data_IF_482011464934
#
_entry.id   IF_482011464934
#
_cell.length_a   1.000
_cell.length_b   1.000
_cell.length_c   1.000
_cell.angle_alpha   90.00
_cell.angle_beta   90.00
_cell.angle_gamma   90.00
#
_symmetry.space_group_name_H-M   'P 1'
#
loop_
_entity.id
_entity.type
_entity.pdbx_description
1 polymer ?
#
# COMPACT_ATOMS: atom_id res chain seq x y z
N UNK A 1 -8.73 30.91 -8.25
CA UNK A 1 -8.66 29.99 -6.92
C UNK A 1 -7.51 29.86 -6.84
N UNK A 2 -6.38 30.35 -5.18
CA UNK A 2 -4.80 30.20 -5.42
C UNK A 2 -4.48 29.06 -5.30
N UNK A 3 -3.29 28.62 -6.17
CA UNK A 3 -3.03 27.12 -5.86
C UNK A 3 -2.47 26.63 -4.69
N UNK A 4 -2.88 25.06 -4.69
CA UNK A 4 -2.68 24.39 -3.01
C UNK A 4 -1.20 25.17 -2.60
N UNK A 5 0.03 25.38 -3.00
CA UNK A 5 1.56 25.61 -2.55
C UNK A 5 1.04 27.17 -2.42
N UNK A 6 0.11 27.95 -2.98
CA UNK A 6 -0.05 29.80 -2.17
C UNK A 6 -0.52 29.49 -0.98
N UNK A 7 -1.38 28.56 -0.64
CA UNK A 7 -2.46 28.62 0.48
C UNK A 7 -1.27 28.31 1.93
N UNK A 8 -0.63 27.20 1.47
CA UNK A 8 0.59 26.79 2.49
C UNK A 8 1.53 27.45 2.66
N UNK A 9 1.80 28.55 1.85
CA UNK A 9 2.98 29.72 1.88
C UNK A 9 2.40 31.06 2.86
N UNK A 10 1.15 31.18 2.53
CA UNK A 10 0.28 32.35 3.31
C UNK A 10 -0.19 31.68 4.26
N UNK A 11 0.20 30.55 4.89
CA UNK A 11 -0.54 30.37 6.28
C UNK A 11 0.41 31.21 7.50
N UNK A 12 0.31 31.00 8.37
CA UNK A 12 0.94 31.48 9.67
C UNK A 12 1.83 30.34 9.50
N UNK A 13 3.34 30.89 10.35
CA UNK A 13 4.27 29.70 10.79
C UNK A 13 4.02 28.76 11.10
N UNK A 14 3.64 29.32 12.87
CA UNK A 14 3.61 28.15 13.62
C UNK A 14 2.04 27.46 13.53
N UNK A 15 0.88 27.49 12.64
CA UNK A 15 -0.01 26.84 12.16
C UNK A 15 0.80 26.02 11.28
N UNK A 16 1.38 26.41 9.85
CA UNK A 16 1.85 25.14 9.40
C UNK A 16 3.16 23.98 9.88
N UNK A 17 3.52 24.66 10.92
CA UNK A 17 4.47 24.10 11.38
C UNK A 17 4.18 22.67 11.85
N UNK A 18 2.68 23.35 12.71
CA UNK A 18 1.88 22.05 13.55
C UNK A 18 0.90 21.46 12.72
N UNK A 19 0.95 21.43 11.05
CA UNK A 19 0.03 20.73 10.37
C UNK A 19 1.30 19.65 9.76
N UNK A 20 2.45 20.25 9.33
CA UNK A 20 3.36 19.29 9.03
C UNK A 20 3.86 18.71 9.91
N UNK A 21 4.04 18.92 11.23
CA UNK A 21 4.32 18.19 12.63
C UNK A 21 3.41 16.58 12.67
N UNK A 22 1.94 16.85 12.08
CA UNK A 22 0.93 15.90 12.48
C UNK A 22 0.83 15.57 11.49
N UNK A 23 1.24 15.51 10.07
CA UNK A 23 1.32 14.87 8.62
C UNK A 23 2.68 13.85 9.28
N UNK A 24 3.65 14.73 9.80
CA UNK A 24 5.22 13.78 9.62
C UNK A 24 4.20 12.61 10.93
N UNK A 25 3.81 12.61 11.82
CA UNK A 25 3.52 11.91 13.20
C UNK A 25 2.08 10.71 11.99
N UNK A 26 1.49 11.10 11.51
CA UNK A 26 0.72 10.65 10.62
C UNK A 26 1.58 9.13 10.15
N UNK A 27 2.21 9.95 9.38
CA UNK A 27 2.98 8.94 8.50
C UNK A 27 4.25 7.84 9.16
N UNK A 28 4.75 8.42 10.23
CA UNK A 28 5.58 7.19 11.14
C UNK A 28 4.53 6.50 11.69
N UNK A 29 3.52 6.95 11.93
CA UNK A 29 2.42 5.66 12.53
C UNK A 29 2.49 4.39 11.84
N UNK A 30 2.63 3.08 12.95
CA UNK A 30 2.93 1.88 12.64
C UNK A 30 2.17 1.24 11.42
N UNK A 31 1.12 2.19 11.64
CA UNK A 31 -0.48 1.52 10.64
C UNK A 31 0.17 1.55 9.18
N UNK A 32 0.45 2.14 8.68
CA UNK A 32 1.45 2.27 7.16
C UNK A 32 1.82 0.97 6.86
N UNK A 33 2.84 0.47 7.52
CA UNK A 33 3.85 -0.61 7.64
C UNK A 33 2.73 -2.10 7.53
N UNK A 34 1.65 -1.82 8.59
CA UNK A 34 1.66 -3.33 8.45
C UNK A 34 0.68 -4.17 7.10
N UNK A 35 0.78 -5.46 7.49
CA UNK A 35 0.50 -6.17 6.81
C UNK A 35 -1.25 -6.08 6.23
N UNK A 36 -1.86 -6.11 7.16
CA UNK A 36 -3.33 -5.97 7.00
C UNK A 36 -3.50 -4.29 7.01
N UNK A 37 -3.10 -3.19 6.65
CA UNK A 37 -3.56 -2.02 6.06
C UNK A 37 -3.71 -2.46 4.40
N UNK A 38 -2.80 -3.98 3.83
CA UNK A 38 -3.43 -3.87 2.38
C UNK A 38 -4.95 -4.48 2.72
N UNK A 39 -5.69 -5.48 3.07
CA UNK A 39 -6.97 -5.40 3.39
C UNK A 39 -7.86 -4.53 3.85
N UNK A 40 -7.21 -3.63 4.97
CA UNK A 40 -8.56 -2.81 5.28
C UNK A 40 -8.19 -1.15 4.35
N UNK A 41 -7.45 -0.82 3.28
CA UNK A 41 -7.38 -0.16 2.39
C UNK A 41 -7.63 -0.42 0.74
N UNK A 42 -6.83 -1.80 0.51
CA UNK A 42 -6.87 -2.18 -0.94
C UNK A 42 -8.31 -2.69 -1.25
N UNK A 43 -8.59 -3.63 -0.40
CA UNK A 43 -9.74 -4.77 -0.33
C UNK A 43 -11.16 -3.66 -0.06
N UNK A 44 -11.21 -3.08 0.36
CA UNK A 44 -12.88 -2.09 0.79
C UNK A 44 -12.98 -1.67 -0.45
N UNK A 45 -14.40 -1.23 -0.24
CA UNK A 45 -15.22 -0.72 -1.78
C UNK A 45 -14.91 1.10 -1.31
N UNK A 46 -14.94 1.17 -0.23
CA UNK A 46 -14.92 2.81 0.04
C UNK A 46 -14.28 2.91 1.23
N UNK A 47 -13.05 3.56 1.62
CA UNK A 47 -12.20 4.22 2.03
C UNK A 47 -12.10 5.38 2.99
N UNK A 48 -12.46 5.36 4.14
CA UNK A 48 -11.92 7.16 4.70
C UNK A 48 -11.43 6.63 5.96
N UNK A 49 -9.90 7.36 6.03
CA UNK A 49 -8.86 7.78 6.74
C UNK A 49 -9.02 8.44 8.25
N UNK A 50 -9.14 8.03 9.32
CA UNK A 50 -9.09 8.61 10.66
C UNK A 50 -8.22 8.90 10.91
N UNK A 51 -7.30 10.02 11.59
CA UNK A 51 -6.19 10.34 12.86
C UNK A 51 -6.34 11.54 13.68
N UNK A 52 -6.84 10.87 14.81
CA UNK A 52 -7.15 11.17 16.26
C UNK A 52 -8.43 11.76 15.64
N UNK A 53 -8.81 12.86 15.66
CA UNK A 53 -10.63 13.64 15.30
C UNK A 53 -10.62 14.06 14.19
N UNK A 54 -9.58 13.63 13.10
CA UNK A 54 -9.59 14.16 11.55
C UNK A 54 -9.75 13.10 10.96
N UNK A 55 -11.04 13.31 10.08
CA UNK A 55 -11.12 11.91 8.83
C UNK A 55 -11.43 12.50 7.18
N UNK A 56 -11.04 11.98 6.75
CA UNK A 56 -10.96 12.25 5.63
C UNK A 56 -10.88 11.35 4.25
N UNK A 57 -12.07 11.63 2.91
CA UNK A 57 -12.18 10.10 2.35
C UNK A 57 -10.56 9.86 1.43
N UNK A 58 -10.10 8.72 1.33
CA UNK A 58 -8.96 7.73 0.51
C UNK A 58 -8.66 8.98 -0.60
N UNK A 59 -9.71 9.10 -1.66
CA UNK A 59 -9.33 9.99 -2.44
C UNK A 59 -9.01 11.64 -2.71
N UNK A 60 -9.20 12.12 -1.00
CA UNK A 60 -8.82 12.96 -1.04
C UNK A 60 -6.88 13.49 -0.78
N UNK A 61 -6.63 12.23 -0.21
CA UNK A 61 -4.90 11.57 -0.16
C UNK A 61 -4.39 11.58 -1.46
N UNK A 62 -5.02 10.27 -2.31
CA UNK A 62 -4.49 10.50 -3.84
C UNK A 62 -4.75 11.53 -4.24
N UNK A 63 -5.29 12.73 -4.30
CA UNK A 63 -5.22 13.62 -5.38
C UNK A 63 -4.38 14.65 -4.73
N UNK A 64 -4.06 14.77 -3.19
CA UNK A 64 -3.16 15.82 -2.74
C UNK A 64 -1.82 14.94 -2.97
N UNK A 65 -1.55 14.18 -2.91
CA UNK A 65 -0.33 12.93 -3.20
C UNK A 65 0.12 13.46 -5.04
N UNK A 66 -0.52 13.12 -5.91
CA UNK A 66 -0.39 13.64 -6.88
C UNK A 66 -0.42 14.75 -7.50
N UNK A 67 -0.77 15.71 -6.93
CA UNK A 67 -0.56 17.20 -7.26
C UNK A 67 0.88 17.34 -6.42
N UNK A 68 1.74 17.26 -5.44
CA UNK A 68 2.70 17.14 -4.98
C UNK A 68 3.49 16.43 -6.06
N UNK A 69 3.25 15.16 -6.46
CA UNK A 69 4.55 14.92 -7.53
C UNK A 69 4.50 15.30 -9.38
N UNK A 70 3.37 15.86 -9.29
CA UNK A 70 2.83 16.62 -10.44
C UNK A 70 3.68 18.33 -10.32
N UNK A 71 3.95 18.81 -9.01
CA UNK A 71 4.78 19.83 -8.82
C UNK A 71 6.08 19.72 -8.54
N UNK A 72 6.38 18.33 -8.31
CA UNK A 72 7.72 18.03 -8.26
C UNK A 72 8.70 17.94 -10.04
N UNK A 73 7.71 17.43 -10.30
CA UNK A 73 7.63 17.13 -11.70
C UNK A 73 8.27 18.57 -12.73
N UNK A 74 7.38 19.11 -12.43
CA UNK A 74 7.22 20.52 -13.07
C UNK A 74 8.50 21.57 -12.42
N UNK A 75 8.83 21.66 -11.15
CA UNK A 75 9.54 22.26 -10.75
C UNK A 75 11.17 21.62 -11.36
N UNK A 76 11.35 20.49 -11.38
CA UNK A 76 12.48 19.81 -12.19
C UNK A 76 12.67 19.77 -13.29
N UNK A 77 11.75 20.77 -14.17
CA UNK A 77 11.36 20.82 -15.93
C UNK A 77 11.91 22.30 -15.90
N UNK A 78 11.36 23.03 -15.32
CA UNK A 78 11.52 25.21 -15.78
C UNK A 78 12.57 25.57 -14.14
N UNK A 79 13.26 26.21 -14.63
CA UNK A 79 14.70 26.55 -13.84
C UNK A 79 13.85 28.09 -13.24
N UNK A 80 12.67 27.85 -13.10
CA UNK A 80 12.10 28.91 -12.46
C UNK A 80 11.80 29.12 -10.94
N UNK A 81 12.19 30.11 -10.49
CA UNK A 81 12.27 29.94 -8.75
C UNK A 81 10.63 29.85 -8.12
N UNK A 82 10.24 28.78 -8.11
CA UNK A 82 9.00 28.60 -7.32
C UNK A 82 9.18 29.05 -5.98
N UNK A 83 8.23 29.42 -5.06
CA UNK A 83 8.55 29.76 -3.91
C UNK A 83 8.24 28.57 -3.16
N UNK A 84 9.30 27.61 -2.84
CA UNK A 84 9.71 26.58 -2.02
C UNK A 84 9.23 26.76 -0.92
N UNK A 85 8.47 25.52 -0.63
CA UNK A 85 8.59 24.95 0.93
C UNK A 85 9.93 25.08 1.53
N UNK A 86 10.06 25.19 3.09
CA UNK A 86 11.25 24.76 3.13
C UNK A 86 11.87 23.24 3.41
N UNK A 87 13.10 22.70 3.36
CA UNK A 87 13.46 21.44 2.92
C UNK A 87 12.12 20.19 3.90
N UNK A 88 12.39 20.65 5.21
CA UNK A 88 11.67 19.73 5.74
C UNK A 88 9.87 19.48 5.36
N UNK A 89 9.51 20.48 5.23
CA UNK A 89 8.24 20.27 4.97
C UNK A 89 8.05 19.68 3.39
N UNK A 90 8.68 19.75 2.40
CA UNK A 90 9.02 19.07 0.95
C UNK A 90 9.22 17.59 1.54
N UNK A 91 10.20 17.43 2.45
CA UNK A 91 10.72 15.78 2.88
C UNK A 91 9.25 15.09 2.95
N UNK A 92 8.15 15.98 4.31
CA UNK A 92 7.18 15.21 4.49
C UNK A 92 5.95 14.92 3.94
N UNK A 93 5.83 16.06 2.77
CA UNK A 93 4.99 15.69 1.97
C UNK A 93 5.27 14.38 1.04
N UNK A 94 6.95 14.48 0.48
CA UNK A 94 7.03 13.31 -0.25
C UNK A 94 7.29 12.02 0.13
N UNK A 95 7.73 11.57 1.02
CA UNK A 95 6.91 10.49 1.93
C UNK A 95 5.52 10.21 2.56
N UNK A 96 4.74 11.69 2.33
CA UNK A 96 3.18 11.15 2.49
C UNK A 96 2.67 10.76 1.10
N UNK A 97 3.34 11.30 -0.13
CA UNK A 97 2.77 11.29 -1.63
C UNK A 97 3.66 9.33 -2.17
N UNK A 98 4.62 9.08 -1.62
CA UNK A 98 5.71 8.04 -1.79
C UNK A 98 3.94 6.62 -1.36
N UNK A 99 4.27 7.19 0.43
CA UNK A 99 3.27 5.51 0.78
C UNK A 99 2.01 5.93 0.07
N UNK A 100 1.07 6.83 -0.16
CA UNK A 100 -0.45 6.68 -0.68
C UNK A 100 -0.19 6.60 -1.57
N UNK A 101 0.80 7.04 -2.70
CA UNK A 101 0.13 6.48 -4.15
C UNK A 101 0.52 4.90 -4.72
N UNK A 102 1.73 4.67 -3.53
CA UNK A 102 2.27 2.78 -3.25
C UNK A 102 0.78 2.71 -3.02
N UNK A 103 0.16 2.50 -2.21
CA UNK A 103 -1.29 1.98 -1.50
C UNK A 103 -2.13 2.23 -2.51
N UNK A 104 -2.22 3.05 -3.27
CA UNK A 104 -3.04 3.41 -4.05
C UNK A 104 -3.24 2.45 -5.33
N UNK A 105 -1.96 2.50 -5.73
CA UNK A 105 -1.26 1.86 -7.31
C UNK A 105 -1.64 -0.04 -7.03
N UNK A 106 -1.36 -0.67 -5.69
CA UNK A 106 -2.01 -1.54 -4.79
C UNK A 106 -3.27 -1.50 -4.98
N UNK A 107 -4.35 -0.85 -4.68
CA UNK A 107 -5.69 -1.09 -5.08
C UNK A 107 -6.16 -1.15 -6.27
N UNK A 108 -5.37 -0.16 -7.22
CA UNK A 108 -5.74 -0.11 -8.74
C UNK A 108 -5.51 -1.83 -9.18
N UNK A 109 -4.51 -2.09 -9.24
CA UNK A 109 -3.71 -3.47 -9.48
C UNK A 109 -4.28 -4.72 -9.12
N UNK A 110 -4.95 -4.47 -7.52
CA UNK A 110 -5.92 -5.59 -7.29
C UNK A 110 -7.23 -5.96 -7.78
N UNK A 111 -8.16 -5.29 -8.26
CA UNK A 111 -9.05 -5.76 -9.45
C UNK A 111 -8.84 -6.90 -10.48
N UNK A 112 -7.38 -6.55 -11.05
CA UNK A 112 -7.17 -6.68 -12.37
C UNK A 112 -6.18 -8.04 -12.21
N UNK A 113 -5.82 -8.71 -11.12
CA UNK A 113 -4.65 -9.50 -11.01
C UNK A 113 -5.12 -11.29 -10.41
N UNK A 114 -4.85 -11.65 -11.54
CA UNK A 114 -5.16 -13.28 -10.47
C UNK A 114 -3.95 -13.40 -9.43
N UNK A 115 -4.27 -13.11 -8.46
CA UNK A 115 -3.02 -13.54 -7.72
C UNK A 115 -2.83 -15.09 -6.47
N UNK A 116 -1.53 -15.61 -6.49
CA UNK A 116 -1.69 -16.93 -5.82
C UNK A 116 -0.68 -16.19 -4.79
N UNK A 117 -0.61 -17.12 -3.94
CA UNK A 117 -0.14 -17.26 -2.28
C UNK A 117 1.45 -16.55 -2.22
N UNK A 118 2.25 -17.79 -3.15
CA UNK A 118 3.42 -17.07 -3.93
C UNK A 118 4.09 -15.76 -4.25
N UNK A 119 2.96 -15.09 -4.70
CA UNK A 119 3.15 -14.01 -5.37
C UNK A 119 3.38 -12.68 -4.20
N UNK A 120 1.74 -12.88 -3.79
CA UNK A 120 1.63 -12.34 -2.36
C UNK A 120 2.52 -12.17 -1.55
N UNK A 121 3.29 -13.57 -0.83
CA UNK A 121 3.79 -13.54 0.23
C UNK A 121 5.50 -12.98 0.00
N UNK A 122 5.78 -13.00 -1.31
CA UNK A 122 6.82 -12.10 -1.64
C UNK A 122 6.67 -10.67 -1.97
N UNK A 123 5.36 -10.41 -2.57
CA UNK A 123 4.86 -9.08 -2.79
C UNK A 123 4.96 -8.33 -1.34
N UNK A 124 4.65 -8.88 -0.16
CA UNK A 124 4.40 -8.09 1.08
C UNK A 124 5.32 -8.69 1.88
N UNK A 125 6.35 -9.18 1.69
CA UNK A 125 7.15 -9.77 2.60
C UNK A 125 7.87 -8.60 3.85
N UNK A 126 8.31 -7.37 3.08
CA UNK A 126 8.31 -6.54 3.98
C UNK A 126 7.39 -5.79 4.82
N UNK A 127 6.67 -5.95 4.80
CA UNK A 127 5.38 -5.54 5.63
C UNK A 127 5.33 -6.18 6.81
N UNK A 128 4.96 -5.21 8.23
CA UNK A 128 4.96 -5.67 9.78
C UNK A 128 4.38 -6.97 9.67
N UNK A 129 4.37 -7.47 10.90
CA UNK A 129 3.03 -7.98 11.47
C UNK A 129 3.46 -7.58 13.23
N UNK A 130 2.03 -7.66 14.08
CA UNK A 130 2.54 -8.20 15.33
C UNK A 130 2.21 -9.35 15.66
N UNK A 131 1.36 -10.18 15.07
CA UNK A 131 1.73 -12.12 14.97
C UNK A 131 2.37 -11.84 13.93
N UNK A 132 2.66 -13.10 13.96
CA UNK A 132 3.76 -13.92 12.79
C UNK A 132 2.83 -14.50 11.42
N UNK A 133 1.78 -15.26 12.24
CA UNK A 133 0.79 -16.04 11.20
C UNK A 133 -0.11 -14.26 10.38
N UNK A 134 -0.08 -13.56 10.88
CA UNK A 134 -0.61 -12.19 9.93
C UNK A 134 0.25 -12.29 8.87
N UNK A 135 1.48 -12.16 8.83
CA UNK A 135 2.07 -12.29 7.08
C UNK A 135 1.70 -13.33 6.43
N UNK A 136 0.74 -14.55 6.70
CA UNK A 136 -0.05 -15.26 5.84
C UNK A 136 -1.54 -14.98 6.10
N UNK A 137 -2.73 -14.81 7.09
CA UNK A 137 -3.92 -14.31 6.89
C UNK A 137 -3.91 -12.91 6.59
N UNK A 138 -3.55 -12.01 6.45
CA UNK A 138 -3.74 -10.65 5.89
C UNK A 138 -3.61 -11.36 4.35
N UNK A 139 -3.25 -12.09 3.92
CA UNK A 139 -2.85 -11.74 2.25
C UNK A 139 -4.36 -12.96 1.94
N UNK A 140 -4.89 -14.02 3.19
CA UNK A 140 -5.83 -14.85 2.24
C UNK A 140 -7.18 -14.01 1.68
N UNK A 141 -7.37 -12.46 1.84
CA UNK A 141 -8.45 -12.14 1.19
C UNK A 141 -8.00 -11.67 0.26
N UNK A 142 -6.62 -11.85 -0.18
CA UNK A 142 -5.77 -11.53 -2.00
C UNK A 142 -6.37 -12.82 -2.66
N UNK A 143 -6.28 -14.05 -1.95
CA UNK A 143 -6.06 -15.57 -2.98
C UNK A 143 -7.59 -15.03 -4.30
N UNK A 144 -7.31 -15.07 -5.49
CA UNK A 144 -7.96 -15.23 -6.57
C UNK A 144 -8.14 -17.14 -6.48
N UNK A 145 -7.56 -17.93 -5.87
CA UNK A 145 -6.86 -19.10 -6.34
C UNK A 145 -7.62 -20.06 -4.71
N UNK A 146 -8.03 -21.30 -4.95
CA UNK A 146 -8.76 -22.01 -3.64
C UNK A 146 -7.44 -22.12 -2.87
N UNK A 147 -7.84 -22.08 -1.47
CA UNK A 147 -6.55 -22.28 -0.60
C UNK A 147 -7.44 -22.99 0.91
N UNK A 148 -6.66 -23.87 1.11
CA UNK A 148 -7.09 -24.62 2.67
C UNK A 148 -6.85 -23.98 3.59
N UNK A 149 -6.07 -23.00 3.48
CA UNK A 149 -5.70 -22.50 4.43
C UNK A 149 -6.66 -20.85 5.11
N UNK A 150 -6.90 -21.57 6.43
CA UNK A 150 -8.07 -20.49 7.31
C UNK A 150 -7.50 -19.79 8.34
N UNK A 151 -7.80 -18.41 8.76
CA UNK A 151 -7.03 -18.23 10.14
C UNK A 151 -7.58 -18.55 11.40
N UNK A 152 -6.32 -19.04 11.87
CA UNK A 152 -6.61 -19.77 13.38
C UNK A 152 -5.61 -19.29 14.15
N UNK A 153 -5.61 -18.83 15.43
CA UNK A 153 -5.15 -17.98 16.16
C UNK A 153 -4.18 -19.40 17.12
N UNK A 154 -4.68 -20.16 17.24
CA UNK A 154 -4.55 -21.26 18.29
C UNK A 154 -3.69 -22.05 17.45
N UNK A 155 -3.19 -22.33 16.37
CA UNK A 155 -2.48 -22.99 15.99
C UNK A 155 -0.93 -21.97 15.84
N UNK A 156 0.31 -23.23 15.86
CA UNK A 156 1.68 -22.31 16.04
C UNK A 156 1.64 -21.44 14.74
N UNK A 157 2.79 -20.63 14.81
CA UNK A 157 3.39 -19.74 13.61
C UNK A 157 4.23 -20.80 12.79
N UNK A 158 4.89 -21.69 13.22
CA UNK A 158 5.63 -23.04 12.09
C UNK A 158 4.45 -23.45 11.39
N UNK A 159 3.47 -24.20 12.23
CA UNK A 159 2.68 -24.92 11.26
C UNK A 159 1.94 -24.11 10.48
N UNK A 160 1.20 -23.03 10.24
CA UNK A 160 0.38 -21.93 9.49
C UNK A 160 1.59 -21.85 7.91
N UNK A 161 3.15 -21.49 8.54
CA UNK A 161 4.42 -21.51 7.25
C UNK A 161 4.72 -22.62 6.30
N UNK A 162 4.44 -23.97 7.30
CA UNK A 162 4.30 -25.29 6.81
C UNK A 162 3.20 -25.65 5.88
N UNK A 163 2.16 -25.18 6.11
CA UNK A 163 0.68 -25.40 5.70
C UNK A 163 1.27 -24.60 4.33
N UNK A 164 1.63 -23.05 4.27
CA UNK A 164 1.29 -22.38 3.27
C UNK A 164 2.06 -23.10 2.01
N UNK A 165 3.74 -23.02 2.96
CA UNK A 165 4.55 -23.52 1.44
C UNK A 165 3.92 -24.95 0.97
N UNK A 166 3.30 -26.04 1.64
CA UNK A 166 2.51 -27.01 1.11
C UNK A 166 1.13 -26.72 -0.16
N UNK A 167 0.87 -25.72 0.74
CA UNK A 167 -0.55 -25.36 -0.17
C UNK A 167 0.24 -24.33 -1.62
N UNK A 168 1.57 -23.83 -1.74
CA UNK A 168 1.65 -23.38 -2.86
C UNK A 168 2.55 -24.04 -3.68
N UNK A 169 3.34 -25.29 -2.71
CA UNK A 169 3.98 -26.09 -4.05
C UNK A 169 2.25 -27.36 -4.48
N UNK A 170 1.47 -27.06 -3.75
CA UNK A 170 0.27 -28.05 -4.70
C UNK A 170 -0.05 -26.59 -5.94
N UNK A 171 -0.40 -25.74 -5.81
CA UNK A 171 -0.64 -24.92 -6.55
C UNK A 171 0.49 -25.04 -7.94
N UNK A 172 1.76 -24.56 -7.74
CA UNK A 172 2.45 -24.59 -8.24
C UNK A 172 2.60 -25.94 -9.41
N UNK A 173 2.90 -27.12 -8.96
CA UNK A 173 2.35 -28.13 -9.66
C UNK A 173 1.02 -28.48 -10.48
N UNK A 174 0.71 -27.88 -9.71
CA UNK A 174 -1.30 -28.53 -10.45
C UNK A 174 -0.64 -27.31 -12.05
N UNK A 175 -0.39 -26.09 -11.64
CA UNK A 175 -0.53 -24.93 -13.18
C UNK A 175 0.67 -25.72 -13.70
N UNK A 176 1.34 -26.42 -13.64
CA UNK A 176 3.00 -26.97 -14.49
C UNK A 176 2.07 -27.97 -14.71
N UNK A 177 1.20 -29.10 -14.49
CA UNK A 177 0.49 -29.75 -14.96
C UNK A 177 -0.34 -29.94 -16.13
N UNK A 178 -1.21 -28.53 -16.06
CA UNK A 178 -2.44 -27.82 -16.63
C UNK A 178 -1.77 -27.70 -18.11
N UNK A 179 -0.16 -26.98 -17.96
CA UNK A 179 0.77 -26.47 -19.51
C UNK A 179 1.31 -27.70 -20.35
N UNK A 180 1.80 -28.53 -19.36
CA UNK A 180 2.41 -29.96 -20.03
C UNK A 180 1.66 -30.24 -20.78
N UNK A 181 0.35 -30.68 -20.87
CA UNK A 181 -0.40 -31.33 -21.67
C UNK A 181 -0.98 -30.76 -23.03
N UNK A 182 -0.71 -29.61 -23.20
CA UNK A 182 -0.93 -28.66 -24.51
C UNK A 182 0.29 -29.15 -25.35
N UNK A 183 1.10 -29.92 -25.25
CA UNK A 183 2.23 -29.73 -25.96
C UNK A 183 2.29 -31.22 -27.05
N UNK A 184 0.93 -32.14 -26.96
CA UNK A 184 0.77 -33.29 -27.20
C UNK A 184 0.04 -33.66 -28.33
N UNK A 185 -0.26 -32.48 -29.19
CA UNK A 185 -1.00 -32.78 -30.68
C UNK A 185 -0.44 -32.33 -31.78
N UNK A 186 0.45 -33.04 -32.57
CA UNK A 186 0.55 -32.74 -34.24
C UNK A 186 1.12 -34.07 -34.93
N UNK A 187 0.34 -35.38 -34.80
CA UNK A 187 0.93 -35.85 -36.29
C UNK A 187 1.10 -35.47 -37.55
#
# INVERSE_FOLDING_TARGET
MPSSPEILISMPEQERSALFESLRMMMISPWWSRVWVVQELVVAPKVSVRYGTAVAPWELFVKTAQIRLKNEELAMKETQMFKCLAPEYADVLSLFAHMVLGLDDLRKQWSNSQTDLLTLTRRFSNRKASHDRDKVYALLGFLRTETTIRPDYEREATQVYQNTILDIMRSVKSSFLLTGDLGRKNY
#
